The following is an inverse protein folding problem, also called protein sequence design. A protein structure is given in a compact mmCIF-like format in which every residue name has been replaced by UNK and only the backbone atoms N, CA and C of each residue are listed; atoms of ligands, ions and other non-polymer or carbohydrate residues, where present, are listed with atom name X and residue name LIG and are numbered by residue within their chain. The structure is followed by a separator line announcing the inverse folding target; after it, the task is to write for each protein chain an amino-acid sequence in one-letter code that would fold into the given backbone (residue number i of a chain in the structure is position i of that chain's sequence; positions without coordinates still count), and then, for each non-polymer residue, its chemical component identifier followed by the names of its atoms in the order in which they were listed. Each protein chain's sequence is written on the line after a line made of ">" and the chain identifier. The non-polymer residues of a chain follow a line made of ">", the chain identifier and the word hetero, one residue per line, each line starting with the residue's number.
data_IF_779483334442
#
_entry.id   IF_779483334442
#
_cell.length_a   1.000
_cell.length_b   1.000
_cell.length_c   1.000
_cell.angle_alpha   90.00
_cell.angle_beta   90.00
_cell.angle_gamma   90.00
#
_symmetry.space_group_name_H-M   'P 1'
#
loop_
_entity.id
_entity.type
_entity.pdbx_description
1 polymer ?
#
# COMPACT_ATOMS: atom_id res chain seq x y z
N UNK A 1 39.39 -2.26 24.48
CA UNK A 1 38.64 -3.34 23.97
C UNK A 1 37.24 -3.78 24.93
N UNK A 2 36.66 -3.04 26.08
CA UNK A 2 35.41 -3.39 26.80
C UNK A 2 34.19 -2.83 25.38
N UNK A 3 34.04 -1.50 25.13
CA UNK A 3 33.22 -0.63 24.51
C UNK A 3 33.08 -1.58 22.95
N UNK A 4 33.83 -2.29 22.36
CA UNK A 4 33.19 -2.61 21.24
C UNK A 4 32.53 -3.92 21.56
N UNK A 5 32.22 -4.95 22.23
CA UNK A 5 31.76 -5.83 22.69
C UNK A 5 30.00 -5.13 22.97
N UNK A 6 30.02 -3.91 23.87
CA UNK A 6 28.68 -3.44 24.47
C UNK A 6 28.03 -3.02 22.86
N UNK A 7 28.78 -1.91 22.03
CA UNK A 7 28.07 -1.78 20.95
C UNK A 7 27.51 -2.87 19.78
N UNK A 8 28.54 -3.78 20.03
CA UNK A 8 27.56 -4.93 19.10
C UNK A 8 26.47 -5.70 19.87
N UNK A 9 26.66 -5.73 20.79
CA UNK A 9 25.27 -6.12 21.82
C UNK A 9 24.38 -5.46 21.41
N UNK A 10 24.14 -4.38 21.72
CA UNK A 10 23.38 -3.14 21.39
C UNK A 10 23.15 -3.17 20.07
N UNK A 11 23.71 -3.30 18.50
CA UNK A 11 23.05 -3.52 17.45
C UNK A 11 22.44 -4.73 17.31
N UNK A 12 23.08 -5.71 17.60
CA UNK A 12 22.39 -7.18 17.41
C UNK A 12 20.51 -7.52 17.83
N UNK A 13 21.04 -6.99 19.45
CA UNK A 13 19.70 -6.30 19.85
C UNK A 13 18.87 -6.00 19.22
N UNK A 14 18.83 -4.86 18.89
CA UNK A 14 18.54 -3.38 18.31
C UNK A 14 17.63 -4.06 16.56
N UNK A 15 18.92 -4.80 16.11
CA UNK A 15 18.16 -5.56 14.54
C UNK A 15 16.88 -6.68 14.61
N UNK A 16 17.96 -7.78 15.78
CA UNK A 16 16.58 -8.50 15.97
C UNK A 16 14.98 -8.18 16.60
N UNK A 17 15.28 -7.25 17.41
CA UNK A 17 13.76 -6.57 17.86
C UNK A 17 13.28 -5.76 16.73
N UNK A 18 13.98 -5.05 16.08
CA UNK A 18 13.42 -4.53 15.05
C UNK A 18 13.18 -5.67 13.37
N UNK A 19 13.88 -6.58 13.44
CA UNK A 19 12.97 -7.25 12.71
C UNK A 19 12.16 -8.44 12.83
N UNK A 20 11.76 -8.61 14.39
CA UNK A 20 10.70 -9.47 15.33
C UNK A 20 9.68 -8.41 15.62
N UNK A 21 9.84 -7.50 15.77
CA UNK A 21 8.78 -6.05 16.31
C UNK A 21 8.23 -5.75 14.67
N UNK A 22 8.55 -5.20 13.76
CA UNK A 22 7.86 -5.27 12.19
C UNK A 22 7.68 -6.68 11.77
N UNK A 23 8.18 -7.89 11.96
CA UNK A 23 7.21 -8.91 11.32
C UNK A 23 5.95 -9.59 12.62
N UNK A 24 6.09 -9.24 13.89
CA UNK A 24 4.92 -9.30 15.06
C UNK A 24 4.06 -8.00 15.01
N UNK A 25 4.45 -7.01 14.67
CA UNK A 25 3.67 -6.00 14.41
C UNK A 25 2.88 -5.84 13.22
N UNK A 26 3.60 -5.91 12.09
CA UNK A 26 2.98 -6.72 10.86
C UNK A 26 2.04 -7.83 11.26
N UNK A 27 1.97 -8.89 11.23
CA UNK A 27 1.63 -10.37 11.90
C UNK A 27 0.38 -10.15 12.58
N UNK A 28 0.31 -9.11 13.89
CA UNK A 28 -0.77 -8.86 14.60
C UNK A 28 -1.65 -8.27 13.77
N UNK A 29 -1.08 -7.14 13.43
CA UNK A 29 -2.30 -6.08 12.43
C UNK A 29 -2.76 -6.91 11.57
N UNK A 30 -2.22 -7.85 10.42
CA UNK A 30 -2.65 -8.80 9.90
C UNK A 30 -3.57 -9.63 10.29
N UNK A 31 -3.55 -10.29 10.90
CA UNK A 31 -4.66 -11.19 11.65
C UNK A 31 -5.71 -10.56 12.40
N UNK A 32 -5.81 -9.46 13.24
CA UNK A 32 -7.05 -8.38 13.61
C UNK A 32 -7.42 -8.08 12.55
N UNK A 33 -6.59 -6.97 11.25
CA UNK A 33 -7.45 -6.71 9.94
C UNK A 33 -8.29 -7.96 9.46
N UNK A 34 -7.96 -8.71 9.04
CA UNK A 34 -8.88 -10.04 8.65
C UNK A 34 -10.06 -10.54 9.12
N UNK A 35 -9.96 -10.66 10.67
CA UNK A 35 -11.27 -11.02 11.86
C UNK A 35 -12.16 -9.57 11.42
N UNK A 36 -11.22 -8.59 11.24
CA UNK A 36 -12.52 -7.30 12.07
C UNK A 36 -13.06 -6.51 10.17
N UNK A 37 -12.31 -7.13 8.65
CA UNK A 37 -13.17 -7.18 7.72
C UNK A 37 -14.24 -7.98 7.52
N UNK A 38 -13.97 -9.38 8.49
CA UNK A 38 -15.06 -10.08 8.45
C UNK A 38 -16.71 -9.67 8.06
N UNK A 39 -16.48 -8.77 9.50
CA UNK A 39 -17.81 -7.86 9.72
C UNK A 39 -17.51 -6.20 10.14
N UNK A 40 -16.95 -5.77 8.66
CA UNK A 40 -16.47 -4.28 9.16
C UNK A 40 -17.16 -3.38 10.13
N UNK A 41 -16.83 -2.77 11.02
CA UNK A 41 -17.38 -1.95 11.83
C UNK A 41 -16.95 -0.50 11.46
N UNK A 42 -16.38 -0.21 10.56
CA UNK A 42 -15.67 1.39 9.98
C UNK A 42 -16.72 2.22 9.78
N UNK A 43 -16.69 3.29 9.65
CA UNK A 43 -17.58 4.27 9.06
C UNK A 43 -17.45 4.95 7.81
N UNK A 44 -18.16 5.10 7.53
CA UNK A 44 -18.33 5.59 6.27
C UNK A 44 -17.74 6.43 5.63
N UNK A 45 -16.64 6.41 4.65
CA UNK A 45 -15.83 7.45 4.01
C UNK A 45 -17.02 8.67 3.20
N UNK A 46 -16.76 9.57 3.48
CA UNK A 46 -17.59 11.22 3.34
C UNK A 46 -17.31 11.01 1.43
N UNK A 47 -18.51 11.08 0.72
CA UNK A 47 -18.42 11.61 -0.66
C UNK A 47 -17.49 12.69 -1.32
N UNK A 48 -16.90 13.38 -0.75
CA UNK A 48 -16.22 14.48 -0.72
C UNK A 48 -14.41 14.22 -0.47
N UNK A 49 -14.84 13.54 -0.05
CA UNK A 49 -12.70 13.24 0.90
C UNK A 49 -12.13 12.90 -0.05
N UNK A 50 -10.90 13.10 -0.57
CA UNK A 50 -9.74 11.95 -1.27
C UNK A 50 -8.54 11.39 -0.09
N UNK A 51 -8.78 10.22 -0.50
CA UNK A 51 -8.15 9.42 0.60
C UNK A 51 -6.68 9.79 -0.23
N UNK A 52 -5.55 10.42 0.37
CA UNK A 52 -4.21 9.87 -0.37
C UNK A 52 -3.45 8.78 0.12
N UNK A 53 -2.46 8.05 -0.57
CA UNK A 53 -1.38 7.45 -0.01
C UNK A 53 -0.46 7.83 1.13
N UNK A 54 -0.68 7.43 2.03
CA UNK A 54 -0.27 6.84 3.55
C UNK A 54 1.53 7.13 3.37
N UNK A 55 2.05 8.09 2.98
CA UNK A 55 3.45 7.97 3.11
C UNK A 55 4.40 7.76 4.05
N UNK A 56 4.06 7.92 5.55
CA UNK A 56 5.19 7.96 6.42
C UNK A 56 5.47 6.23 6.51
N UNK A 57 5.14 5.47 6.26
CA UNK A 57 5.54 4.00 6.63
C UNK A 57 6.59 4.06 5.69
N UNK A 58 6.87 4.34 4.41
CA UNK A 58 8.25 4.46 3.82
C UNK A 58 9.26 5.16 4.12
N UNK A 59 8.54 6.63 4.29
CA UNK A 59 9.55 7.50 4.79
C UNK A 59 9.95 7.45 6.30
N UNK A 60 9.60 6.58 7.09
CA UNK A 60 9.91 6.16 8.31
C UNK A 60 11.08 4.91 8.45
N UNK A 61 10.84 3.79 7.07
CA UNK A 61 11.69 2.82 7.17
C UNK A 61 13.37 3.47 6.52
N UNK A 62 13.13 4.48 5.32
CA UNK A 62 13.89 5.00 4.91
C UNK A 62 15.06 5.82 5.88
N UNK A 63 14.72 6.44 6.91
CA UNK A 63 14.91 6.94 8.26
C UNK A 63 15.78 5.92 8.92
N UNK A 64 15.23 4.75 9.60
CA UNK A 64 15.21 4.06 10.25
C UNK A 64 16.71 2.88 9.67
N UNK A 65 16.48 2.55 8.29
CA UNK A 65 17.55 1.95 7.77
C UNK A 65 18.99 2.86 7.73
N UNK A 66 18.92 4.80 7.39
CA UNK A 66 19.86 5.18 7.70
C UNK A 66 20.59 5.25 9.04
N UNK A 67 19.82 5.40 10.16
CA UNK A 67 20.25 6.00 11.44
C UNK A 67 20.84 4.01 11.51
N UNK A 68 20.26 3.30 11.55
CA UNK A 68 20.89 1.86 11.83
C UNK A 68 22.08 2.00 10.87
N UNK A 69 22.09 1.74 9.76
CA UNK A 69 23.06 1.36 9.04
C UNK A 69 24.65 2.81 9.31
N UNK A 70 24.33 3.39 9.16
CA UNK A 70 25.04 4.73 9.36
C UNK A 70 26.00 4.40 10.88
N UNK A 71 24.87 4.29 12.03
CA UNK A 71 25.14 3.86 13.13
C UNK A 71 26.70 2.35 13.23
N UNK A 72 25.62 1.50 12.49
CA UNK A 72 26.57 0.58 12.10
C UNK A 72 28.18 0.57 11.69
N UNK A 73 28.04 1.01 10.33
CA UNK A 73 29.48 1.87 9.77
C UNK A 73 30.28 2.13 10.26
N UNK A 74 29.61 2.95 11.02
CA UNK A 74 30.20 3.91 12.29
C UNK A 74 31.38 3.26 13.31
N UNK A 75 30.44 2.48 13.89
CA UNK A 75 30.55 2.51 15.34
C UNK A 75 30.59 0.50 15.74
N UNK A 76 30.94 -0.16 14.01
CA UNK A 76 30.50 -1.47 14.98
C UNK A 76 31.36 -2.41 13.58
N UNK A 77 32.16 -3.01 13.77
CA UNK A 77 32.70 -3.69 12.56
C UNK A 77 32.98 -5.47 13.22
N UNK A 78 32.57 -6.22 12.56
CA UNK A 78 31.96 -7.35 12.92
C UNK A 78 33.18 -8.00 11.95
N UNK A 79 32.14 -8.71 10.81
CA UNK A 79 33.16 -9.07 9.80
C UNK A 79 32.55 -8.50 8.22
N UNK A 80 33.07 -8.56 6.98
CA UNK A 80 33.13 -8.03 5.41
C UNK A 80 31.45 -8.04 5.22
N UNK A 81 31.02 -9.29 5.46
CA UNK A 81 29.61 -9.92 5.15
C UNK A 81 28.54 -8.77 6.17
N UNK A 82 28.70 -9.01 6.93
CA UNK A 82 27.75 -7.74 8.34
C UNK A 82 28.60 -6.63 7.65
N UNK A 83 29.55 -5.89 7.61
CA UNK A 83 29.99 -4.64 6.52
C UNK A 83 29.35 -4.06 5.44
N UNK A 84 29.05 -5.02 4.56
CA UNK A 84 28.55 -5.14 3.71
C UNK A 84 27.09 -5.28 3.56
N UNK A 85 26.44 -5.80 4.38
CA UNK A 85 25.00 -6.08 4.89
C UNK A 85 24.39 -4.54 5.38
N UNK A 86 25.07 -4.10 6.21
CA UNK A 86 24.91 -2.88 6.83
C UNK A 86 24.88 -1.70 6.19
N UNK A 87 26.20 -1.54 4.97
CA UNK A 87 26.51 -0.69 4.05
C UNK A 87 25.43 -0.22 2.78
N UNK A 88 25.04 -1.41 2.54
CA UNK A 88 23.79 -1.62 1.87
C UNK A 88 21.73 -1.39 2.27
N UNK A 89 21.91 -1.23 3.71
CA UNK A 89 20.86 -1.10 4.00
C UNK A 89 21.23 0.51 3.92
N UNK A 90 22.24 0.90 4.53
CA UNK A 90 22.38 2.34 4.78
C UNK A 90 22.15 3.12 3.37
N UNK A 91 22.46 3.09 2.23
CA UNK A 91 22.85 2.89 0.77
C UNK A 91 21.55 3.12 0.21
N UNK A 92 20.71 1.96 0.55
CA UNK A 92 19.01 1.66 0.47
C UNK A 92 17.87 2.86 1.08
N UNK A 93 18.47 3.01 2.55
CA UNK A 93 17.80 3.85 2.91
C UNK A 93 18.00 5.26 2.32
N UNK A 94 18.91 5.73 2.02
CA UNK A 94 19.28 7.25 1.32
C UNK A 94 18.74 7.25 -0.03
N UNK A 95 18.71 5.95 -0.86
CA UNK A 95 17.89 6.06 -1.95
C UNK A 95 16.45 6.01 -1.78
N UNK A 96 15.71 5.75 -1.05
CA UNK A 96 14.49 5.62 -0.39
C UNK A 96 14.07 7.15 -0.01
N UNK A 97 14.76 7.76 1.21
CA UNK A 97 14.86 9.47 0.91
C UNK A 97 15.13 10.02 0.19
N UNK A 98 16.24 10.26 -0.43
CA UNK A 98 16.16 10.70 -1.88
C UNK A 98 15.20 10.85 -2.61
N UNK A 99 14.51 9.73 -3.20
CA UNK A 99 13.63 9.22 -3.96
C UNK A 99 11.97 10.12 -3.32
N UNK A 100 11.83 10.12 -2.08
CA UNK A 100 11.17 10.82 -1.16
C UNK A 100 11.51 12.22 -1.30
N UNK A 101 12.67 12.93 -1.35
CA UNK A 101 12.69 14.16 -1.47
C UNK A 101 12.37 14.56 -3.00
N UNK A 102 13.28 14.38 -3.88
CA UNK A 102 13.01 13.88 -5.07
C UNK A 102 11.76 14.49 -5.70
N UNK A 103 10.32 14.43 -5.28
CA UNK A 103 9.37 14.76 -5.31
C UNK A 103 8.86 13.53 -7.13
N UNK A 104 9.13 13.13 -6.86
CA UNK A 104 8.20 11.71 -8.31
C UNK A 104 7.55 11.40 -7.19
N UNK A 105 5.87 11.92 -7.09
CA UNK A 105 5.24 11.62 -6.23
C UNK A 105 4.45 10.44 -6.43
N UNK A 106 4.30 9.60 -6.43
CA UNK A 106 2.80 8.36 -7.06
C UNK A 106 1.71 9.80 -5.99
N UNK A 107 0.74 10.34 -6.91
CA UNK A 107 0.10 11.30 -6.75
C UNK A 107 -1.39 10.78 -6.67
N UNK A 108 -1.47 9.44 -6.36
CA UNK A 108 -2.62 8.30 -6.25
C UNK A 108 -3.86 8.94 -5.56
N UNK A 109 -4.74 9.22 -5.48
CA UNK A 109 -5.60 9.33 -4.53
C UNK A 109 -6.85 8.58 -5.14
N UNK A 110 -7.57 8.10 -3.77
CA UNK A 110 -9.13 7.30 -4.12
C UNK A 110 -10.35 8.92 -3.32
N UNK A 111 -11.17 8.63 -4.40
CA UNK A 111 -12.11 8.71 -4.39
C UNK A 111 -13.74 7.60 -3.71
N UNK A 112 -14.49 8.10 -2.78
CA UNK A 112 -15.69 7.19 -2.78
C UNK A 112 -17.06 7.82 -3.14
N UNK A 113 -17.50 7.80 -4.53
CA UNK A 113 -18.85 9.02 -3.93
C UNK A 113 -19.90 7.52 -4.44
N UNK A 114 -21.19 8.31 -4.47
CA UNK A 114 -22.39 7.63 -4.61
C UNK A 114 -22.40 6.97 -6.35
N UNK A 115 -22.15 7.55 -7.25
CA UNK A 115 -21.49 6.84 -8.66
C UNK A 115 -20.65 5.89 -8.77
N UNK A 116 -19.70 6.04 -8.03
CA UNK A 116 -18.49 5.13 -8.22
C UNK A 116 -17.13 4.88 -7.23
N UNK A 117 -16.43 4.20 -7.23
CA UNK A 117 -14.39 4.65 -7.13
C UNK A 117 -14.13 5.68 -7.80
N UNK A 118 -14.04 6.28 -7.67
CA UNK A 118 -12.53 7.20 -8.53
C UNK A 118 -11.08 6.88 -8.23
N UNK A 119 -10.26 6.82 -8.82
CA UNK A 119 -9.10 6.01 -9.01
C UNK A 119 -8.19 7.31 -9.69
N UNK A 120 -7.91 8.57 -8.90
CA UNK A 120 -6.96 9.81 -9.47
C UNK A 120 -5.34 9.30 -9.16
N UNK A 121 -5.01 9.61 -10.89
CA UNK A 121 -3.65 9.26 -11.15
C UNK A 121 -2.93 10.91 -11.47
N UNK A 122 -1.56 10.85 -11.76
CA UNK A 122 -1.02 12.01 -12.05
C UNK A 122 -1.33 12.91 -13.07
N UNK A 123 -2.03 12.53 -14.25
CA UNK A 123 -2.09 13.10 -15.68
C UNK A 123 -3.64 12.50 -15.73
N UNK A 124 -4.82 12.27 -14.63
CA UNK A 124 -6.23 11.65 -15.19
C UNK A 124 -6.61 11.23 -13.86
N UNK A 125 -7.68 11.04 -13.81
CA UNK A 125 -8.40 9.88 -12.96
C UNK A 125 -9.54 9.42 -13.97
N UNK A 126 -10.00 8.07 -12.99
CA UNK A 126 -10.93 7.00 -13.54
C UNK A 126 -12.22 6.96 -12.63
N UNK A 127 -13.60 7.06 -12.78
CA UNK A 127 -14.49 6.41 -11.99
C UNK A 127 -14.76 5.33 -12.81
N UNK A 128 -15.32 4.26 -11.76
CA UNK A 128 -15.50 2.78 -11.89
C UNK A 128 -17.33 3.11 -11.14
N UNK A 129 -17.94 2.83 -12.04
CA UNK A 129 -19.24 3.03 -11.35
C UNK A 129 -19.71 1.64 -10.21
N UNK A 130 -20.67 1.65 -9.36
CA UNK A 130 -20.67 0.63 -8.41
C UNK A 130 -21.38 -0.20 -9.59
N UNK A 131 -22.48 0.02 -10.15
CA UNK A 131 -23.12 -0.55 -10.86
C UNK A 131 -22.18 -2.09 -11.82
N UNK A 132 -20.72 -1.50 -12.38
CA UNK A 132 -19.75 -1.87 -12.95
C UNK A 132 -19.11 -3.08 -12.50
N UNK A 133 -19.91 -3.27 -10.89
CA UNK A 133 -19.29 -4.74 -9.94
C UNK A 133 -19.55 -5.78 -10.22
N UNK A 134 -19.00 -6.45 -10.63
CA UNK A 134 -19.60 -8.21 -10.69
C UNK A 134 -18.98 -8.81 -9.49
N UNK A 135 -18.12 -8.69 -8.90
CA UNK A 135 -17.83 -9.48 -7.61
C UNK A 135 -16.64 -8.70 -7.12
N UNK A 136 -16.82 -8.51 -5.59
CA UNK A 136 -15.19 -8.13 -4.99
C UNK A 136 -15.29 -8.97 -3.84
N UNK A 137 -13.68 -9.15 -3.45
CA UNK A 137 -13.57 -9.61 -2.30
C UNK A 137 -11.90 -9.36 -1.56
N UNK A 138 -12.25 -9.79 -0.68
CA UNK A 138 -10.77 -8.90 0.37
C UNK A 138 -9.94 -10.47 0.54
N UNK A 139 -8.26 -10.26 0.20
CA UNK A 139 -7.83 -11.31 0.12
C UNK A 139 -6.45 -10.79 0.99
N UNK A 140 -5.22 -11.63 0.80
CA UNK A 140 -4.06 -11.24 1.24
C UNK A 140 -3.17 -11.44 -0.24
N UNK A 141 -2.49 -10.23 -0.38
CA UNK A 141 -1.65 -10.45 -1.69
C UNK A 141 -0.14 -9.44 -1.67
N UNK A 142 0.69 -10.53 -1.17
CA UNK A 142 2.35 -9.62 -1.29
C UNK A 142 2.04 -9.47 0.41
N UNK A 143 1.46 -9.73 1.18
CA UNK A 143 1.69 -9.62 2.66
C UNK A 143 0.48 -8.61 2.57
N UNK A 144 0.27 -7.54 2.07
CA UNK A 144 -0.77 -6.31 2.46
C UNK A 144 -2.26 -7.30 1.81
N UNK A 145 -3.09 -7.00 3.04
CA UNK A 145 -4.60 -6.94 3.15
C UNK A 145 -5.09 -5.96 2.17
N UNK A 146 -5.81 -6.32 0.99
CA UNK A 146 -6.13 -5.84 -0.44
C UNK A 146 -7.55 -6.74 -0.69
N UNK A 147 -8.65 -5.38 -1.19
CA UNK A 147 -9.76 -5.77 -1.99
C UNK A 147 -9.71 -5.50 -3.39
N UNK A 148 -9.82 -7.07 -3.87
CA UNK A 148 -9.85 -7.12 -5.43
C UNK A 148 -11.45 -7.42 -5.78
N UNK A 149 -11.20 -6.88 -7.02
CA UNK A 149 -12.70 -6.32 -7.64
C UNK A 149 -12.56 -6.70 -8.86
N UNK A 150 -13.85 -7.46 -9.55
CA UNK A 150 -13.96 -7.85 -11.12
C UNK A 150 -15.04 -6.79 -11.75
N UNK A 151 -14.93 -6.28 -12.14
CA UNK A 151 -15.69 -5.37 -13.42
C UNK A 151 -16.61 -6.33 -14.65
N UNK A 152 -17.61 -6.03 -14.60
CA UNK A 152 -18.69 -6.50 -15.93
C UNK A 152 -17.86 -6.00 -17.33
N UNK A 153 -18.04 -7.71 -17.86
CA UNK A 153 -17.89 -7.49 -19.45
C UNK A 153 -18.50 -6.74 -20.19
N UNK A 154 -18.83 -5.74 -20.99
CA UNK A 154 -17.25 -5.24 -21.83
C UNK A 154 -16.18 -4.55 -20.71
N UNK A 155 -15.73 -4.33 -20.79
CA UNK A 155 -14.57 -3.30 -19.44
C UNK A 155 -14.52 -2.39 -20.11
N UNK A 156 -14.46 -1.45 -21.48
CA UNK A 156 -14.53 -0.44 -22.15
C UNK A 156 -15.60 0.04 -21.72
N UNK A 157 -16.67 -0.63 -21.29
CA UNK A 157 -18.19 0.38 -20.51
C UNK A 157 -18.23 0.33 -19.22
N UNK A 158 -17.01 -0.40 -18.43
CA UNK A 158 -17.28 -0.56 -16.44
C UNK A 158 -16.36 0.92 -16.33
N UNK A 159 -16.31 2.01 -16.70
CA UNK A 159 -15.25 3.42 -16.62
C UNK A 159 -15.32 4.32 -17.34
N UNK A 160 -15.38 5.58 -16.49
CA UNK A 160 -15.69 6.54 -17.17
C UNK A 160 -14.11 7.51 -17.01
N UNK A 161 -13.60 8.42 -18.24
CA UNK A 161 -12.35 8.57 -17.90
C UNK A 161 -12.64 10.27 -17.89
N UNK A 162 -11.66 10.81 -16.94
CA UNK A 162 -11.43 11.99 -16.98
C UNK A 162 -9.98 12.14 -16.60
N UNK A 163 -9.35 12.69 -18.22
CA UNK A 163 -7.81 12.96 -18.49
C UNK A 163 -7.67 14.06 -20.13
N UNK A 164 -7.09 14.75 -19.73
CA UNK A 164 -6.50 15.42 -20.79
C UNK A 164 -5.61 14.68 -22.06
N UNK A 165 -5.21 13.52 -21.49
CA UNK A 165 -3.89 12.57 -22.45
C UNK A 165 -4.98 11.95 -23.55
N UNK A 166 -4.67 12.04 -24.22
CA UNK A 166 -4.89 11.11 -26.03
C UNK A 166 -5.26 9.74 -25.25
N UNK A 167 -4.35 8.98 -24.46
CA UNK A 167 -4.08 7.57 -24.89
C UNK A 167 -4.50 7.41 -23.57
N UNK A 168 -5.31 7.51 -22.47
CA UNK A 168 -5.30 7.59 -20.89
C UNK A 168 -6.07 6.23 -20.94
N UNK A 169 -7.31 6.39 -21.96
CA UNK A 169 -8.29 5.11 -21.97
C UNK A 169 -7.75 3.58 -22.09
N UNK A 170 -6.93 4.01 -23.26
CA UNK A 170 -5.92 2.61 -23.12
C UNK A 170 -5.04 1.95 -22.53
N UNK A 171 -4.31 3.03 -21.75
CA UNK A 171 -3.74 2.85 -20.69
C UNK A 171 -4.45 2.14 -19.49
N UNK A 172 -5.34 2.79 -18.78
CA UNK A 172 -6.12 2.05 -18.29
C UNK A 172 -6.88 0.77 -18.55
N UNK A 173 -7.34 0.26 -19.85
CA UNK A 173 -7.57 -0.91 -19.71
C UNK A 173 -6.70 -1.68 -19.76
N UNK A 174 -5.32 -1.35 -20.57
CA UNK A 174 -4.40 -2.28 -20.10
C UNK A 174 -3.45 -2.65 -18.81
N UNK A 175 -3.93 -1.64 -18.11
CA UNK A 175 -3.64 -1.85 -16.19
C UNK A 175 -4.92 -2.82 -16.05
N UNK A 176 -6.15 -2.67 -16.25
CA UNK A 176 -7.54 -3.90 -15.70
C UNK A 176 -6.95 -5.42 -16.11
N UNK A 177 -6.27 -5.52 -17.60
CA UNK A 177 -6.41 -6.61 -18.57
C UNK A 177 -5.24 -7.21 -18.00
N UNK A 178 -4.02 -6.29 -17.20
CA UNK A 178 -2.95 -6.80 -16.46
C UNK A 178 -2.81 -7.63 -15.07
N UNK A 179 -3.80 -6.94 -14.69
CA UNK A 179 -4.14 -7.18 -13.69
C UNK A 179 -5.27 -8.24 -13.04
N UNK A 180 -5.79 -7.96 -14.26
CA UNK A 180 -6.90 -9.35 -14.77
C UNK A 180 -5.71 -11.03 -14.49
N UNK A 181 -4.94 -10.84 -15.55
CA UNK A 181 -4.31 -11.80 -15.73
C UNK A 181 -3.68 -12.32 -14.65
N UNK A 182 -2.84 -11.63 -13.25
CA UNK A 182 -2.13 -11.42 -12.56
C UNK A 182 -2.78 -12.30 -11.32
N UNK A 183 -3.71 -11.39 -10.99
CA UNK A 183 -4.62 -11.19 -9.59
C UNK A 183 -6.13 -12.37 -9.78
N UNK A 184 -6.33 -12.27 -11.15
CA UNK A 184 -7.51 -12.83 -11.14
C UNK A 184 -8.58 -11.33 -10.76
N UNK A 185 -8.28 -10.41 -10.95
CA UNK A 185 -9.10 -9.05 -10.64
C UNK A 185 -8.70 -8.35 -11.76
N UNK A 186 -9.76 -7.43 -11.86
CA UNK A 186 -9.33 -6.14 -12.90
C UNK A 186 -9.32 -4.96 -12.16
N UNK A 187 -9.17 -4.21 -10.64
CA UNK A 187 -9.03 -3.05 -9.78
C UNK A 187 -8.48 -4.00 -8.69
N UNK A 188 -7.23 -3.91 -7.69
CA UNK A 188 -6.25 -4.25 -6.83
C UNK A 188 -6.66 -2.92 -6.03
N UNK A 189 -7.38 -2.72 -4.85
CA UNK A 189 -6.81 -2.00 -3.57
C UNK A 189 -6.02 -2.71 -3.02
N UNK A 190 -4.83 -2.20 -2.16
CA UNK A 190 -4.14 -2.63 -1.27
C UNK A 190 -3.99 -1.37 -0.36
N UNK A 191 -4.58 -2.03 1.28
CA UNK A 191 -5.52 -1.35 1.69
C UNK A 191 -4.39 -0.10 3.16
N UNK A 192 -3.31 -1.24 3.01
CA UNK A 192 -2.24 -0.81 3.91
C UNK A 192 -1.43 0.80 3.39
N UNK A 193 -1.37 1.11 2.23
CA UNK A 193 -0.81 2.17 1.64
C UNK A 193 -2.18 3.43 1.64
N UNK A 194 -3.21 3.27 1.96
CA UNK A 194 -4.18 4.83 2.10
C UNK A 194 -4.09 5.34 3.52
N UNK A 195 -4.49 6.94 3.73
CA UNK A 195 -4.20 7.55 4.77
C UNK A 195 -5.86 7.57 4.95
N UNK A 196 -6.48 6.14 5.10
CA UNK A 196 -7.33 5.43 5.82
C UNK A 196 -7.55 4.24 6.30
N UNK A 197 -8.68 4.27 7.58
CA UNK A 197 -8.41 2.58 7.78
C UNK A 197 -8.72 1.79 6.84
N UNK A 198 -8.59 0.77 7.16
CA UNK A 198 -8.70 0.02 6.44
C UNK A 198 -10.32 -0.68 6.35
N UNK A 199 -10.44 -0.75 7.76
CA UNK A 199 -12.11 -1.26 8.10
C UNK A 199 -13.11 -0.24 7.40
N UNK A 200 -12.68 1.18 7.36
CA UNK A 200 -13.56 2.38 6.39
C UNK A 200 -13.42 2.07 5.19
N UNK A 201 -12.69 1.90 4.62
CA UNK A 201 -12.35 1.47 2.96
C UNK A 201 -13.50 0.72 2.39
N UNK A 202 -13.43 -0.83 3.72
CA UNK A 202 -14.22 -2.02 3.09
C UNK A 202 -15.47 -1.80 3.90
N UNK A 203 -15.94 -1.47 4.79
CA UNK A 203 -17.44 -0.76 4.87
C UNK A 203 -17.89 0.30 4.27
N UNK A 204 -17.27 1.09 3.55
CA UNK A 204 -17.49 1.85 2.22
C UNK A 204 -18.07 1.44 0.84
N UNK A 205 -16.83 0.29 0.82
CA UNK A 205 -17.21 -0.53 -0.33
C UNK A 205 -18.34 -1.40 -0.41
N UNK A 206 -18.61 -2.25 0.84
CA UNK A 206 -20.04 -2.98 0.98
C UNK A 206 -21.20 -2.02 1.12
N UNK A 207 -20.63 -1.10 1.65
CA UNK A 207 -22.17 -0.14 1.76
C UNK A 207 -22.52 0.20 0.69
N UNK A 208 -21.56 0.44 -0.36
CA UNK A 208 -22.07 1.25 -1.41
C UNK A 208 -22.42 -0.11 -2.42
N UNK A 209 -21.68 -1.54 -2.46
CA UNK A 209 -21.74 -2.54 -3.73
C UNK A 209 -22.72 -3.65 -3.21
N UNK A 210 -23.22 -3.39 -1.90
CA UNK A 210 -24.40 -4.22 -1.21
C UNK A 210 -25.92 -3.70 -1.54
N UNK A 211 -25.65 -2.44 -2.11
CA UNK A 211 -26.85 -1.88 -2.57
C UNK A 211 -27.39 -2.39 -3.90
N UNK A 212 -26.48 -3.48 -4.10
CA UNK A 212 -26.61 -4.48 -5.79
C UNK A 212 -26.66 -5.44 -5.41
N UNK A 213 -27.35 -6.19 -3.71
CA UNK A 213 -28.18 -7.09 -3.65
C UNK A 213 -29.10 -7.81 -4.82
N UNK A 214 -28.98 -9.13 -4.34
CA UNK A 214 -28.09 -10.02 -4.64
C UNK A 214 -28.86 -11.54 -5.87
N UNK A 215 -28.53 -12.05 -6.38
CA UNK A 215 -29.46 -13.10 -7.29
C UNK A 215 -29.12 -14.41 -6.38
#
# INVERSE_FOLDING_TARGET
>A
MKNSDTHLLISVGAFITFIIGSFVFSFLDRRKIQNELASPSGKLISPNDRIIVNRNKMFFIGIVLILFGGHSVLFVRINTIYMTAVSAMLVIGIFILLFFLLKRKPNGWLKFSEEGITIGLRNGSHTIPWKSFQTWRIVEVFGNVSVLINLKEPISESFRIESGEPNYTQRVQKIFSQNFSIFGAHVMILLGIWNAAPEDIVYTIKKYANNIDPI
#
